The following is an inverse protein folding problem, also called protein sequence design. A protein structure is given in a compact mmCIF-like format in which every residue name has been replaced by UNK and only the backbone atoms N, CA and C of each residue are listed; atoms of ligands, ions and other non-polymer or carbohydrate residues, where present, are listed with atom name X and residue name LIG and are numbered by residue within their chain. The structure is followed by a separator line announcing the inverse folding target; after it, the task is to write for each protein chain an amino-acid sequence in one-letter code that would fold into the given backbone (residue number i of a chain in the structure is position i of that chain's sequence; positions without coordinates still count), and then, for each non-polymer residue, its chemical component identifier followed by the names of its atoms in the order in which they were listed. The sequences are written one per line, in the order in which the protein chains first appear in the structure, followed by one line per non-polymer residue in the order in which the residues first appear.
data_IF_497818249933
#
_entry.id   IF_497818249933
#
_cell.length_a   1.000
_cell.length_b   1.000
_cell.length_c   1.000
_cell.angle_alpha   90.00
_cell.angle_beta   90.00
_cell.angle_gamma   90.00
#
_symmetry.space_group_name_H-M   'P 1'
#
loop_
_entity.id
_entity.type
_entity.pdbx_description
1 polymer ?
#
# COMPACT_ATOMS: atom_id res chain seq x y z
N UNK A 1 22.24 -19.31 4.26
CA UNK A 1 21.88 -18.09 3.96
C UNK A 1 20.49 -17.84 5.13
N UNK A 2 20.76 -16.58 5.72
CA UNK A 2 19.58 -15.71 6.45
C UNK A 2 18.25 -15.86 5.75
N UNK A 3 17.19 -15.62 6.90
CA UNK A 3 16.40 -15.63 6.19
C UNK A 3 15.71 -13.88 6.54
N UNK A 4 15.31 -13.08 5.22
CA UNK A 4 15.05 -11.97 5.59
C UNK A 4 13.99 -12.05 6.53
N UNK A 5 13.42 -9.87 6.62
CA UNK A 5 12.90 -10.29 7.71
C UNK A 5 11.29 -10.18 6.86
N UNK A 6 10.89 -9.69 5.53
CA UNK A 6 9.78 -10.23 5.39
C UNK A 6 9.35 -12.17 5.12
N UNK A 7 10.19 -13.32 5.10
CA UNK A 7 10.64 -14.36 5.24
C UNK A 7 10.09 -14.95 6.71
N UNK A 8 10.33 -14.35 7.97
CA UNK A 8 10.21 -14.48 9.27
C UNK A 8 8.47 -13.98 9.72
N UNK A 9 7.73 -13.42 9.10
CA UNK A 9 6.66 -13.17 9.75
C UNK A 9 5.47 -14.52 8.81
N UNK A 10 4.94 -14.78 10.48
CA UNK A 10 3.82 -15.89 9.56
C UNK A 10 2.79 -15.56 9.30
N UNK A 11 2.66 -15.58 7.59
CA UNK A 11 1.88 -15.34 6.62
C UNK A 11 0.97 -16.11 7.01
N UNK A 12 0.34 -17.12 7.64
CA UNK A 12 -0.72 -17.97 7.87
C UNK A 12 -2.00 -16.75 8.75
N UNK A 13 -0.69 -16.80 9.80
CA UNK A 13 -1.79 -15.91 10.68
C UNK A 13 -2.25 -14.38 10.39
N UNK A 14 -1.37 -13.82 9.18
CA UNK A 14 -1.04 -12.15 8.87
C UNK A 14 -2.75 -12.45 8.33
N UNK A 15 -3.38 -10.81 9.12
CA UNK A 15 -5.00 -10.23 8.43
C UNK A 15 -4.42 -8.93 7.85
N UNK A 16 -5.50 -8.58 6.98
CA UNK A 16 -5.10 -7.73 6.39
C UNK A 16 -5.00 -6.23 7.35
N UNK A 17 -3.85 -5.27 7.07
CA UNK A 17 -3.29 -4.14 7.84
C UNK A 17 -2.18 -3.54 7.60
N UNK A 18 -1.89 -2.81 8.57
CA UNK A 18 -0.59 -1.72 8.24
C UNK A 18 0.45 -1.61 9.26
N UNK A 19 1.01 -2.25 8.62
CA UNK A 19 2.56 -2.75 9.61
C UNK A 19 3.45 -1.94 9.21
N UNK A 20 4.52 -1.77 10.19
CA UNK A 20 5.69 -1.20 10.00
C UNK A 20 6.69 -2.53 9.87
N UNK A 21 7.10 -2.22 8.80
CA UNK A 21 7.73 -3.72 8.26
C UNK A 21 8.95 -3.70 8.57
N UNK A 22 9.88 -2.64 7.99
CA UNK A 22 11.48 -2.71 8.76
C UNK A 22 11.13 -0.52 8.95
N UNK A 23 12.64 -0.34 9.92
CA UNK A 23 13.43 1.15 9.90
C UNK A 23 14.72 1.04 8.95
N UNK A 24 15.04 1.61 8.27
CA UNK A 24 16.21 1.68 8.16
C UNK A 24 16.95 3.18 8.17
N UNK A 25 18.44 3.16 8.93
CA UNK A 25 18.66 4.14 9.17
C UNK A 25 19.81 4.44 8.16
N UNK A 26 19.77 5.62 7.38
CA UNK A 26 20.24 6.75 6.05
C UNK A 26 20.53 7.20 6.33
N UNK A 27 21.96 7.77 6.83
CA UNK A 27 22.58 9.47 7.19
C UNK A 27 21.91 9.70 8.72
N UNK A 28 21.55 11.04 8.74
CA UNK A 28 20.93 11.43 10.03
C UNK A 28 19.15 11.32 9.35
N UNK A 29 18.81 10.30 8.21
CA UNK A 29 17.35 10.19 8.73
C UNK A 29 16.71 8.61 9.12
N UNK A 30 15.76 7.96 8.75
CA UNK A 30 15.19 7.06 9.11
C UNK A 30 14.20 6.81 7.52
N UNK A 31 14.50 5.41 7.37
CA UNK A 31 13.65 5.15 5.92
C UNK A 31 12.66 4.02 6.70
N UNK A 32 11.31 4.79 7.17
CA UNK A 32 10.24 3.85 7.34
C UNK A 32 9.53 2.96 6.17
N UNK A 33 9.55 1.68 5.84
CA UNK A 33 8.72 0.69 5.26
C UNK A 33 7.75 0.17 5.52
N UNK A 34 6.76 0.37 5.29
CA UNK A 34 5.02 0.18 5.58
C UNK A 34 4.79 -1.02 4.83
N UNK A 35 4.18 -2.27 5.45
CA UNK A 35 3.71 -2.75 4.73
C UNK A 35 2.05 -2.84 4.75
N UNK A 36 1.37 -2.56 3.64
CA UNK A 36 -0.11 -2.24 3.33
C UNK A 36 -0.75 -3.42 3.08
N UNK A 37 -1.00 -4.27 3.94
CA UNK A 37 -1.47 -5.57 3.56
C UNK A 37 -3.17 -5.30 3.55
N UNK A 38 -3.63 -5.66 2.16
CA UNK A 38 -5.05 -5.85 1.71
C UNK A 38 -5.80 -6.43 1.60
N UNK A 39 -5.15 -7.94 1.49
CA UNK A 39 -5.79 -9.35 1.68
C UNK A 39 -5.21 -9.92 2.27
N UNK A 40 -5.51 -11.38 2.93
CA UNK A 40 -5.81 -12.41 3.97
C UNK A 40 -4.71 -13.36 3.10
N UNK A 41 -2.89 -13.68 3.26
CA UNK A 41 -2.47 -14.33 2.19
C UNK A 41 -3.22 -15.60 2.75
N UNK A 42 -3.06 -16.16 1.33
CA UNK A 42 -2.97 -17.98 1.34
C UNK A 42 -4.58 -18.05 2.12
N UNK A 43 -5.18 -17.32 1.95
CA UNK A 43 -6.86 -17.41 2.57
C UNK A 43 -7.56 -16.91 2.12
N UNK A 44 -7.35 -15.31 1.20
CA UNK A 44 -8.37 -14.71 0.18
C UNK A 44 -7.63 -14.60 -1.37
N UNK A 45 -8.75 -15.05 -2.39
CA UNK A 45 -8.05 -14.65 -3.53
C UNK A 45 -7.32 -13.27 -3.37
N UNK A 46 -6.08 -13.20 -4.54
CA UNK A 46 -4.71 -11.99 -4.75
C UNK A 46 -5.89 -11.20 -5.55
N UNK A 47 -5.18 -10.10 -5.18
CA UNK A 47 -5.14 -9.04 -6.23
C UNK A 47 -4.59 -9.17 -7.90
N UNK A 48 -5.64 -8.92 -9.04
CA UNK A 48 -4.79 -9.37 -10.27
C UNK A 48 -4.46 -7.65 -10.82
N UNK A 49 -3.09 -8.16 -11.67
CA UNK A 49 -2.24 -6.98 -11.86
C UNK A 49 -2.87 -6.12 -12.18
N UNK A 50 -4.42 -6.32 -13.43
CA UNK A 50 -4.61 -4.85 -13.80
C UNK A 50 -5.25 -3.72 -12.71
N UNK A 51 -6.42 -4.68 -11.59
CA UNK A 51 -6.25 -3.60 -10.79
C UNK A 51 -4.76 -2.80 -9.66
N UNK A 52 -4.19 -3.84 -9.45
CA UNK A 52 -3.07 -3.41 -8.76
C UNK A 52 -2.43 -2.49 -9.34
N UNK A 53 -1.78 -2.19 -10.76
CA UNK A 53 -1.01 -1.51 -11.43
C UNK A 53 -2.00 -0.53 -11.26
N UNK A 54 -3.66 -0.19 -11.76
CA UNK A 54 -4.21 0.65 -11.45
C UNK A 54 -4.60 1.58 -10.47
N UNK A 55 -4.41 0.80 -8.82
CA UNK A 55 -4.02 1.47 -7.56
C UNK A 55 -2.47 1.67 -7.46
N UNK A 56 -1.91 1.09 -8.27
CA UNK A 56 -0.09 1.56 -7.87
C UNK A 56 -0.01 3.38 -8.29
N UNK A 57 -0.66 3.47 -9.77
CA UNK A 57 -0.87 4.73 -10.52
C UNK A 57 -1.30 5.56 -9.99
N UNK A 58 -3.01 5.74 -8.83
CA UNK A 58 -3.59 6.38 -8.05
C UNK A 58 -3.10 6.87 -6.83
N UNK A 59 -2.26 5.90 -5.96
CA UNK A 59 -1.91 5.96 -4.78
C UNK A 59 -0.42 6.72 -5.08
N UNK A 60 0.85 6.31 -5.85
CA UNK A 60 1.66 7.17 -6.31
C UNK A 60 1.30 8.98 -6.52
N UNK A 61 0.05 9.15 -7.61
CA UNK A 61 -0.09 10.14 -7.48
C UNK A 61 -0.65 10.75 -6.39
N UNK A 62 -1.50 10.62 -5.86
CA UNK A 62 -2.03 10.96 -4.51
C UNK A 62 -0.81 11.46 -3.36
N UNK A 63 0.10 10.33 -3.26
CA UNK A 63 1.15 10.47 -2.13
C UNK A 63 1.99 11.55 -2.91
N UNK A 64 2.38 11.83 -3.94
CA UNK A 64 3.61 12.52 -4.10
C UNK A 64 3.19 14.01 -4.58
N UNK A 65 2.01 14.59 -4.44
CA UNK A 65 1.53 15.42 -4.90
C UNK A 65 0.46 15.80 -3.15
N UNK A 66 0.58 14.83 -2.13
CA UNK A 66 -0.23 15.50 -1.00
C UNK A 66 0.77 16.44 0.17
N UNK A 67 0.05 17.30 0.35
CA UNK A 67 0.52 18.57 0.86
C UNK A 67 1.89 18.17 2.11
N UNK A 68 1.65 17.51 2.90
CA UNK A 68 2.40 17.01 4.50
C UNK A 68 3.23 16.11 3.67
N UNK A 69 2.73 15.08 3.28
CA UNK A 69 3.64 13.86 3.12
C UNK A 69 4.64 13.89 1.52
N UNK A 70 3.98 14.55 0.77
CA UNK A 70 4.94 14.73 -0.72
C UNK A 70 6.27 14.66 -0.68
N UNK A 71 6.67 15.28 0.08
CA UNK A 71 8.60 15.16 0.01
C UNK A 71 8.91 14.23 0.66
N UNK A 72 8.04 13.48 1.07
CA UNK A 72 8.97 12.41 2.52
C UNK A 72 8.59 10.70 1.40
N UNK A 73 7.67 10.93 -0.09
CA UNK A 73 7.39 9.77 -0.10
C UNK A 73 8.84 9.59 -1.04
N UNK A 74 9.02 8.41 -1.22
CA UNK A 74 9.89 7.55 -1.51
C UNK A 74 9.92 6.67 -2.77
N UNK A 75 8.65 5.40 -2.54
CA UNK A 75 8.75 4.96 -3.12
C UNK A 75 6.58 4.47 -3.00
N UNK A 76 5.73 3.51 -3.49
CA UNK A 76 4.93 3.05 -3.52
C UNK A 76 4.53 2.59 -4.35
N UNK A 77 4.60 0.85 -4.31
CA UNK A 77 4.38 -0.42 -5.24
C UNK A 77 3.77 -1.70 -4.97
N UNK A 78 3.18 -2.06 -5.23
CA UNK A 78 2.55 -3.71 -5.08
C UNK A 78 3.56 -4.25 -5.05
N UNK A 79 3.32 -5.26 -3.99
CA UNK A 79 4.11 -6.75 -3.54
C UNK A 79 4.15 -7.96 -5.05
N UNK A 80 5.14 -8.69 -5.05
CA UNK A 80 4.86 -9.96 -6.59
C UNK A 80 4.02 -10.96 -5.40
N UNK A 81 3.68 -11.42 -4.19
CA UNK A 81 2.36 -11.65 -3.60
C UNK A 81 1.02 -11.48 -4.32
N UNK A 82 1.40 -9.87 -4.44
CA UNK A 82 -0.24 -9.46 -5.11
C UNK A 82 -1.21 -8.98 -3.98
N UNK A 83 -0.82 -9.37 -2.63
CA UNK A 83 -1.37 -9.47 -1.13
C UNK A 83 -1.66 -8.02 -0.91
N UNK A 84 -0.74 -7.18 -1.18
CA UNK A 84 -0.82 -5.79 -0.41
C UNK A 84 0.22 -4.46 -1.50
N UNK A 85 0.90 -3.88 -0.70
CA UNK A 85 1.52 -2.74 -1.71
C UNK A 85 2.58 -2.76 -0.16
N UNK A 86 4.08 -2.05 -0.95
CA UNK A 86 4.96 -1.35 0.06
C UNK A 86 4.66 0.28 -0.05
N UNK A 87 4.84 0.86 1.18
CA UNK A 87 4.71 2.29 0.79
C UNK A 87 6.39 3.02 1.92
N UNK A 88 7.07 3.42 1.74
CA UNK A 88 8.46 4.13 1.80
C UNK A 88 8.66 5.23 2.24
N UNK A 89 8.48 5.72 3.42
CA UNK A 89 8.93 6.98 4.03
C UNK A 89 10.08 7.84 4.79
N UNK A 90 10.59 8.80 3.90
CA UNK A 90 11.72 9.22 5.07
C UNK A 90 11.10 9.35 6.08
N UNK A 91 11.27 9.66 7.42
CA UNK A 91 10.77 9.71 8.43
C UNK A 91 10.78 8.46 9.89
N UNK A 92 10.76 8.60 11.08
CA UNK A 92 10.81 7.40 12.12
C UNK A 92 9.31 7.51 12.02
N UNK A 93 8.32 6.76 11.52
CA UNK A 93 6.90 6.50 12.02
C UNK A 93 6.52 4.84 12.34
N UNK A 94 5.56 5.22 13.17
CA UNK A 94 4.87 4.01 13.56
C UNK A 94 3.81 3.98 12.57
N UNK A 95 2.52 2.65 12.39
CA UNK A 95 1.69 2.48 11.57
C UNK A 95 0.76 3.53 11.65
N UNK A 96 0.00 3.66 13.24
CA UNK A 96 -1.07 5.05 13.31
C UNK A 96 -0.31 6.14 12.95
N UNK A 97 0.71 6.62 12.59
CA UNK A 97 1.32 7.81 12.25
C UNK A 97 0.49 8.06 10.38
N UNK A 98 0.19 7.03 9.52
CA UNK A 98 0.37 6.62 8.33
C UNK A 98 -1.77 6.96 8.14
N UNK A 99 -2.15 6.48 9.43
CA UNK A 99 -3.87 5.78 8.89
C UNK A 99 -3.97 6.49 8.17
N UNK A 100 -4.13 8.06 8.81
CA UNK A 100 -5.26 8.95 8.35
C UNK A 100 -4.60 9.59 6.12
N UNK A 101 -3.43 9.50 6.27
CA UNK A 101 -2.59 9.76 5.23
C UNK A 101 -3.59 8.24 4.10
N UNK A 102 -3.64 7.08 4.41
CA UNK A 102 -3.77 5.68 3.91
C UNK A 102 -5.37 6.22 3.73
N UNK A 103 -6.45 6.72 4.69
CA UNK A 103 -7.14 7.19 4.69
C UNK A 103 -8.19 7.67 3.17
N UNK A 104 -7.07 9.06 3.37
CA UNK A 104 -7.31 10.60 2.15
C UNK A 104 -6.94 9.50 0.73
N UNK A 105 -5.67 8.45 1.11
CA UNK A 105 -5.58 7.87 -0.34
C UNK A 105 -6.86 7.10 -1.18
N UNK A 106 -7.10 6.00 -0.01
CA UNK A 106 -7.87 4.97 -0.40
C UNK A 106 -9.39 5.94 -1.01
N UNK A 107 -9.61 6.59 -0.32
CA UNK A 107 -11.14 7.31 -0.39
C UNK A 107 -11.02 8.04 -1.87
N UNK A 108 -9.49 8.64 -1.88
CA UNK A 108 -9.66 9.49 -3.30
C UNK A 108 -9.55 8.43 -4.55
N UNK A 109 -8.30 6.95 -4.02
CA UNK A 109 -9.22 6.12 -5.24
C UNK A 109 -10.84 5.04 -5.18
N UNK A 110 -10.95 5.42 -3.91
CA UNK A 110 -12.54 4.67 -4.02
C UNK A 110 -13.16 5.59 -5.15
N UNK A 111 -13.45 6.71 -5.19
CA UNK A 111 -14.17 8.07 -5.51
C UNK A 111 -13.53 8.68 -6.87
N UNK A 112 -12.41 8.08 -7.75
CA UNK A 112 -11.75 8.09 -8.61
C UNK A 112 -12.48 7.74 -9.90
N UNK A 113 -12.59 9.24 -10.72
CA UNK A 113 -13.38 8.50 -12.20
C UNK A 113 -12.70 9.91 -13.12
N UNK A 114 -12.87 9.25 -14.34
CA UNK A 114 -11.72 9.83 -15.45
C UNK A 114 -10.49 8.55 -15.77
N UNK A 115 -9.92 9.08 -16.77
CA UNK A 115 -8.41 8.79 -17.04
C UNK A 115 -7.40 8.51 -15.82
N UNK A 116 -6.68 7.02 -15.74
CA UNK A 116 -5.95 6.82 -14.31
C UNK A 116 -4.45 7.85 -15.27
N UNK A 117 -4.16 8.06 -14.13
CA UNK A 117 -2.95 9.58 -14.19
C UNK A 117 -1.52 8.75 -14.83
N UNK A 118 -1.00 8.77 -16.01
CA UNK A 118 0.04 7.61 -16.74
C UNK A 118 -0.31 6.70 -17.37
N UNK A 119 -1.37 6.42 -17.47
CA UNK A 119 -1.88 5.46 -18.22
C UNK A 119 -1.83 5.34 -19.71
N UNK A 120 -0.50 6.26 -20.05
CA UNK A 120 -0.71 6.16 -21.69
C UNK A 120 0.64 5.38 -22.13
N UNK A 121 0.76 4.72 -23.18
CA UNK A 121 2.12 4.57 -24.26
C UNK A 121 3.08 4.81 -24.06
N UNK A 122 3.08 6.27 -23.53
CA UNK A 122 4.19 7.38 -23.79
C UNK A 122 4.37 7.10 -21.58
N UNK A 123 3.97 6.81 -21.05
CA UNK A 123 4.18 7.40 -19.67
C UNK A 123 4.32 6.05 -18.97
N UNK A 124 3.82 5.21 -19.41
CA UNK A 124 3.45 3.59 -18.91
C UNK A 124 4.32 2.60 -19.86
N UNK A 125 5.52 1.46 -19.20
CA UNK A 125 5.39 0.11 -20.25
C UNK A 125 4.43 -0.69 -20.49
N UNK A 126 3.01 -0.38 -19.55
CA UNK A 126 2.21 -1.51 -20.13
C UNK A 126 1.09 -0.92 -19.38
N UNK A 127 0.56 0.26 -20.25
CA UNK A 127 -0.67 1.02 -20.03
C UNK A 127 -2.04 0.31 -19.85
N UNK A 128 -1.82 -0.38 -21.09
CA UNK A 128 -3.45 -1.07 -20.78
C UNK A 128 -3.86 -2.24 -20.31
N UNK A 129 -3.18 -2.46 -19.21
CA UNK A 129 -3.12 -3.38 -17.77
C UNK A 129 -3.77 -2.17 -16.71
N UNK A 130 -4.95 -2.04 -16.94
CA UNK A 130 -5.84 -1.31 -15.68
C UNK A 130 -7.08 -2.06 -15.66
N UNK A 131 -7.91 -1.28 -14.43
CA UNK A 131 -8.85 -1.93 -13.99
C UNK A 131 -9.38 -0.71 -13.17
N UNK A 132 -9.67 0.10 -13.41
CA UNK A 132 -10.33 0.91 -12.60
C UNK A 132 -11.57 0.79 -12.04
N UNK A 133 -12.65 0.39 -12.21
CA UNK A 133 -13.68 -0.40 -11.68
C UNK A 133 -13.42 -1.35 -10.34
N UNK A 134 -12.31 -2.25 -10.53
CA UNK A 134 -12.19 -3.63 -9.51
C UNK A 134 -10.94 -2.32 -8.61
N UNK A 135 -10.11 -1.48 -8.86
CA UNK A 135 -9.56 -0.78 -8.27
C UNK A 135 -10.03 0.00 -6.77
N UNK A 136 -11.30 0.59 -7.52
CA UNK A 136 -12.36 1.41 -6.60
C UNK A 136 -13.10 0.20 -5.76
N UNK A 137 -13.61 -0.73 -6.40
CA UNK A 137 -13.66 -1.67 -4.98
C UNK A 137 -12.78 -2.24 -4.05
N UNK A 138 -11.77 -2.51 -4.60
CA UNK A 138 -10.70 -2.91 -3.86
C UNK A 138 -10.23 -1.90 -2.47
N UNK A 139 -10.20 -0.57 -3.12
CA UNK A 139 -10.17 0.22 -1.99
C UNK A 139 -11.10 0.80 -0.70
N UNK A 140 -12.34 0.42 -1.45
CA UNK A 140 -13.73 0.65 -0.67
C UNK A 140 -13.58 -0.62 0.41
N UNK A 141 -13.28 -1.69 -0.24
CA UNK A 141 -13.12 -3.14 0.91
C UNK A 141 -12.29 -2.71 1.77
N UNK A 142 -11.35 -2.50 1.26
CA UNK A 142 -9.66 -1.48 2.38
C UNK A 142 -10.58 -0.44 3.60
N UNK A 143 -10.87 0.16 3.38
CA UNK A 143 -11.17 1.10 3.65
C UNK A 143 -12.57 0.67 4.95
N UNK A 144 -13.29 -0.05 4.54
CA UNK A 144 -14.52 -0.37 5.28
C UNK A 144 -14.11 -1.66 6.34
N UNK A 145 -13.28 -2.22 5.61
CA UNK A 145 -12.72 -3.94 6.87
C UNK A 145 -11.37 -3.64 7.65
N UNK A 146 -10.99 -2.66 6.87
CA UNK A 146 -9.95 -2.10 7.80
C UNK A 146 -9.67 -1.14 8.70
N UNK A 147 -9.07 0.09 7.69
CA UNK A 147 -8.91 1.41 8.15
C UNK A 147 -9.91 2.12 8.88
N UNK A 148 -11.16 2.00 8.75
CA UNK A 148 -12.35 2.64 9.39
C UNK A 148 -12.37 2.04 10.43
N UNK A 149 -12.40 1.16 10.56
CA UNK A 149 -11.97 0.64 12.13
C UNK A 149 -11.09 -0.36 12.94
N UNK A 150 -9.70 0.01 12.63
CA UNK A 150 -8.11 -0.41 12.68
C UNK A 150 -8.34 -0.63 14.01
N UNK A 151 -7.74 -2.01 14.26
CA UNK A 151 -7.72 -2.10 16.03
C UNK A 151 -5.94 -2.97 15.93
N UNK A 152 -5.36 -2.78 17.21
CA UNK A 152 -3.95 -2.92 17.33
C UNK A 152 -3.54 -4.41 16.50
N UNK A 153 -4.76 -4.98 16.65
CA UNK A 153 -4.25 -6.75 15.90
C UNK A 153 -3.66 -5.95 14.36
N UNK A 154 -3.95 -4.83 13.98
CA UNK A 154 -4.13 -4.69 12.63
C UNK A 154 -3.03 -4.09 12.13
N UNK A 155 -1.27 -3.26 13.13
CA UNK A 155 -0.70 -2.83 13.31
C UNK A 155 0.87 -3.65 13.60
N UNK A 156 0.60 -4.91 14.16
CA UNK A 156 1.69 -5.45 14.78
C UNK A 156 1.42 -6.83 14.06
N UNK A 157 2.70 -7.43 13.21
CA UNK A 157 2.89 -8.52 13.01
C UNK A 157 2.23 -10.03 13.94
N UNK A 158 1.94 -10.96 13.56
CA UNK A 158 1.54 -11.98 14.24
C UNK A 158 3.10 -12.64 14.77
N UNK A 159 2.49 -12.90 16.25
CA UNK A 159 3.90 -13.47 16.77
C UNK A 159 3.89 -15.77 16.20
#
# INVERSE_FOLDING_TARGET
MEKITSFTIDHIKLVPGVYVSRKDPVGNTTVTTFDIRMTSPNDEPVMNTAETHTIEHLAATFLRNHSRFGSQILYFGPMGCRTGFYLLLTGDYESRDIVDLLKEMFHFIADFSGDVPGAAAKDCGNYLDMNLPMARFLARKFLKEVLDNITDKQFYYPE
#
